data_IF_423987950678
#
_entry.id   IF_423987950678
#
_cell.length_a   1.000
_cell.length_b   1.000
_cell.length_c   1.000
_cell.angle_alpha   90.00
_cell.angle_beta   90.00
_cell.angle_gamma   90.00
#
_symmetry.space_group_name_H-M   'P 1'
#
loop_
_entity.id
_entity.type
_entity.pdbx_description
1 polymer ?
#
# COMPACT_ATOMS: atom_id res chain seq x y z
N UNK A 1 10.61 -38.57 11.04
CA UNK A 1 10.43 -36.61 10.98
C UNK A 1 12.12 -36.13 10.35
N UNK A 2 11.97 -35.56 9.39
CA UNK A 2 13.33 -35.55 8.74
C UNK A 2 13.48 -33.42 8.90
N UNK A 3 14.61 -33.47 9.98
CA UNK A 3 15.45 -32.12 10.46
C UNK A 3 15.34 -31.29 9.48
N UNK A 4 15.35 -31.43 8.40
CA UNK A 4 15.05 -30.11 7.34
C UNK A 4 13.76 -29.16 7.73
N UNK A 5 12.61 -29.79 7.63
CA UNK A 5 11.75 -29.31 7.97
C UNK A 5 11.31 -28.45 8.74
N UNK A 6 11.62 -29.08 10.10
CA UNK A 6 11.87 -27.69 11.26
C UNK A 6 12.60 -26.62 11.22
N UNK A 7 13.97 -26.71 10.68
CA UNK A 7 14.86 -25.34 10.47
C UNK A 7 14.42 -24.79 9.56
N UNK A 8 13.69 -25.25 8.19
CA UNK A 8 12.71 -24.62 7.24
C UNK A 8 12.07 -23.59 7.68
N UNK A 9 10.97 -24.45 8.88
CA UNK A 9 9.73 -23.98 9.67
C UNK A 9 10.22 -22.56 10.58
N UNK A 10 11.27 -22.46 11.07
CA UNK A 10 11.92 -21.55 12.05
C UNK A 10 12.37 -19.91 11.07
N UNK A 11 13.18 -20.41 9.89
CA UNK A 11 13.66 -19.60 9.03
C UNK A 11 12.41 -18.86 8.47
N UNK A 12 11.33 -19.68 7.75
CA UNK A 12 10.59 -18.73 7.61
C UNK A 12 9.74 -17.84 8.39
N UNK A 13 9.51 -18.29 9.64
CA UNK A 13 9.44 -17.66 10.95
C UNK A 13 10.07 -16.29 11.24
N UNK A 14 10.92 -16.24 10.89
CA UNK A 14 11.74 -15.08 10.81
C UNK A 14 11.42 -14.24 9.92
N UNK A 15 11.35 -14.16 8.66
CA UNK A 15 11.44 -14.05 7.54
C UNK A 15 9.60 -13.23 7.62
N UNK A 16 8.49 -13.67 8.25
CA UNK A 16 7.76 -12.96 8.35
C UNK A 16 7.29 -11.80 9.85
N UNK A 17 8.50 -12.32 10.42
CA UNK A 17 8.73 -11.14 11.57
C UNK A 17 9.08 -10.26 10.80
N UNK A 18 10.36 -10.05 10.22
CA UNK A 18 11.26 -9.18 9.60
C UNK A 18 9.72 -8.59 8.58
N UNK A 19 9.30 -9.03 7.78
CA UNK A 19 8.44 -8.25 6.48
C UNK A 19 7.29 -7.14 7.78
N UNK A 20 6.69 -8.07 8.74
CA UNK A 20 5.85 -7.33 10.03
C UNK A 20 6.43 -6.15 10.38
N UNK A 21 8.04 -6.05 11.06
CA UNK A 21 8.33 -4.97 11.65
C UNK A 21 8.76 -4.08 10.61
N UNK A 22 8.81 -4.78 9.52
CA UNK A 22 9.43 -3.25 8.14
C UNK A 22 7.92 -2.93 7.81
N UNK A 23 7.03 -3.43 7.13
CA UNK A 23 5.29 -2.83 7.31
C UNK A 23 4.84 -2.18 8.25
N UNK A 24 5.05 -2.23 9.23
CA UNK A 24 5.05 -1.86 10.14
C UNK A 24 5.34 -0.55 10.60
N UNK A 25 6.93 -0.26 10.77
CA UNK A 25 7.55 1.33 10.48
C UNK A 25 6.97 2.25 9.17
N UNK A 26 6.87 0.90 8.06
CA UNK A 26 6.76 2.11 6.76
C UNK A 26 5.58 2.60 7.37
N UNK A 27 4.37 2.06 7.75
CA UNK A 27 2.98 2.70 7.82
C UNK A 27 2.85 3.68 8.74
N UNK A 28 3.42 3.66 9.78
CA UNK A 28 3.22 3.94 10.80
C UNK A 28 4.21 5.40 10.70
N UNK A 29 5.15 5.49 9.80
CA UNK A 29 5.93 6.49 9.74
C UNK A 29 5.12 7.58 8.38
N UNK A 30 4.13 6.49 7.82
CA UNK A 30 3.48 7.50 6.44
C UNK A 30 2.68 8.92 6.92
N UNK A 31 2.78 10.00 6.71
CA UNK A 31 2.15 11.05 6.77
C UNK A 31 0.88 11.16 5.45
N UNK A 32 0.18 11.32 5.79
CA UNK A 32 -0.91 11.46 4.90
C UNK A 32 -0.78 12.74 3.95
N UNK A 33 -0.59 13.57 2.62
CA UNK A 33 -0.56 14.62 2.27
C UNK A 33 -1.71 15.33 2.21
N UNK A 34 -1.65 16.68 2.51
CA UNK A 34 -3.07 17.33 2.45
C UNK A 34 -3.76 17.53 1.01
N UNK A 35 -3.01 17.35 0.13
CA UNK A 35 -3.33 17.78 -1.36
C UNK A 35 -2.75 16.87 -1.91
N UNK A 36 -2.96 16.54 -3.12
CA UNK A 36 -2.41 15.72 -4.39
C UNK A 36 -3.19 16.15 -5.35
N UNK A 37 -1.86 16.07 -6.51
CA UNK A 37 -1.98 17.04 -7.95
C UNK A 37 -2.25 15.49 -9.17
N UNK A 38 -3.96 15.52 -9.12
CA UNK A 38 -3.92 14.76 -10.31
C UNK A 38 -3.94 15.38 -11.58
N UNK A 39 -3.66 14.11 -12.54
CA UNK A 39 -3.42 14.53 -14.33
C UNK A 39 -5.01 14.55 -14.51
N UNK A 40 -4.54 15.83 -15.88
CA UNK A 40 -5.67 16.70 -16.22
C UNK A 40 -6.30 15.78 -17.41
N UNK A 41 -6.04 14.86 -17.61
CA UNK A 41 -6.26 13.96 -19.05
C UNK A 41 -6.70 12.76 -18.51
N UNK A 42 -6.64 12.62 -17.34
CA UNK A 42 -7.18 10.68 -16.84
C UNK A 42 -8.94 10.74 -17.09
N UNK A 43 -9.34 9.54 -17.92
CA UNK A 43 -10.73 9.56 -17.55
C UNK A 43 -11.49 9.15 -16.63
N UNK A 44 -11.04 9.06 -15.89
CA UNK A 44 -11.55 8.84 -14.30
C UNK A 44 -10.99 9.84 -13.42
N UNK A 45 -10.61 10.81 -14.01
CA UNK A 45 -9.98 12.09 -12.92
C UNK A 45 -8.78 11.61 -11.78
N UNK A 46 -8.55 10.34 -11.79
CA UNK A 46 -8.53 9.83 -10.07
C UNK A 46 -6.75 9.39 -10.58
N UNK A 47 -6.20 9.60 -11.60
CA UNK A 47 -4.46 9.39 -11.90
C UNK A 47 -3.81 10.61 -11.24
N UNK A 48 -2.81 10.32 -10.31
CA UNK A 48 -1.64 11.73 -9.99
C UNK A 48 -0.90 11.74 -10.98
N UNK A 49 -0.64 12.73 -11.14
CA UNK A 49 0.79 13.46 -11.89
C UNK A 49 1.87 12.68 -11.26
N UNK A 50 2.72 13.02 -12.05
CA UNK A 50 4.28 12.43 -11.63
C UNK A 50 4.93 13.74 -11.16
N UNK A 51 4.68 14.15 -9.86
CA UNK A 51 5.04 15.88 -9.25
C UNK A 51 6.02 15.49 -7.81
N UNK A 52 6.85 15.98 -7.30
CA UNK A 52 7.58 15.71 -6.04
C UNK A 52 6.57 16.01 -4.97
N UNK A 53 5.24 16.58 -5.14
CA UNK A 53 4.35 16.75 -4.24
C UNK A 53 3.46 15.24 -3.64
N UNK A 54 3.85 14.71 -4.93
CA UNK A 54 2.59 13.38 -5.17
C UNK A 54 3.73 12.52 -4.48
N UNK A 55 4.94 12.22 -4.82
CA UNK A 55 5.69 11.49 -4.44
C UNK A 55 6.09 10.32 -3.55
N UNK A 56 5.83 11.46 -2.20
CA UNK A 56 5.31 10.49 -0.80
C UNK A 56 4.43 9.99 -1.03
N UNK A 57 3.22 10.14 -2.02
CA UNK A 57 2.30 9.06 -1.86
C UNK A 57 2.47 7.91 -2.72
N UNK A 58 3.11 8.48 -4.14
CA UNK A 58 2.85 7.26 -5.20
C UNK A 58 3.85 6.31 -4.38
N UNK A 59 5.28 7.09 -3.72
CA UNK A 59 6.09 6.11 -3.19
C UNK A 59 5.40 5.27 -1.89
N UNK A 60 4.35 5.50 -0.76
CA UNK A 60 3.92 4.65 0.24
C UNK A 60 3.30 3.54 -0.98
N UNK A 61 2.75 4.05 -1.73
CA UNK A 61 1.48 2.85 -2.50
C UNK A 61 2.43 1.75 -3.16
N UNK A 62 4.25 2.01 -3.87
CA UNK A 62 4.74 1.22 -4.79
C UNK A 62 4.80 0.15 -3.91
N UNK A 63 5.34 1.01 -2.27
CA UNK A 63 5.98 -0.07 -1.19
C UNK A 63 4.90 -0.73 -0.71
N UNK A 64 4.15 -0.67 -0.40
CA UNK A 64 2.77 -1.98 0.00
C UNK A 64 2.26 -2.94 -1.44
N UNK A 65 2.59 -2.34 -2.15
CA UNK A 65 2.50 -3.35 -3.24
C UNK A 65 3.46 -4.04 -3.38
N UNK A 66 4.84 -3.80 -3.23
CA UNK A 66 6.15 -4.18 -3.42
C UNK A 66 5.92 -5.39 -2.32
N UNK A 67 5.70 -5.42 -0.24
CA UNK A 67 5.18 -5.96 0.45
C UNK A 67 4.56 -6.97 0.07
N UNK A 68 3.34 -6.66 -0.66
CA UNK A 68 2.32 -7.59 -0.97
C UNK A 68 2.90 -8.54 -2.12
N UNK A 69 3.53 -8.17 -2.95
CA UNK A 69 4.48 -9.23 -3.88
C UNK A 69 5.11 -10.48 -3.32
N UNK A 70 6.30 -9.31 -2.14
CA UNK A 70 7.41 -10.01 -1.25
C UNK A 70 6.43 -11.12 -0.63
N UNK A 71 5.25 -10.75 -0.01
CA UNK A 71 4.19 -11.59 0.83
C UNK A 71 4.18 -12.84 0.09
N UNK A 72 3.77 -12.59 -0.64
CA UNK A 72 3.30 -13.77 -2.02
C UNK A 72 4.62 -14.68 -2.70
N UNK A 73 5.88 -14.27 -2.54
CA UNK A 73 6.64 -14.83 -3.45
C UNK A 73 7.44 -15.68 -1.86
N UNK A 74 7.12 -15.59 -0.35
CA UNK A 74 7.51 -16.39 0.59
C UNK A 74 6.83 -18.12 0.65
N UNK A 75 7.61 -18.92 0.48
CA UNK A 75 6.99 -20.12 0.16
C UNK A 75 6.16 -20.72 1.24
N UNK A 76 4.47 -21.38 0.80
CA UNK A 76 3.94 -21.58 1.25
C UNK A 76 4.39 -23.53 2.16
N UNK A 77 4.43 -23.69 3.10
CA UNK A 77 4.87 -24.94 3.56
C UNK A 77 3.27 -25.51 4.28
N UNK A 78 2.81 -26.55 4.30
CA UNK A 78 1.31 -26.76 5.53
C UNK A 78 2.03 -26.73 6.85
N UNK A 79 2.16 -25.53 6.96
CA UNK A 79 2.05 -25.10 8.06
C UNK A 79 1.09 -23.78 8.63
N UNK A 80 0.24 -24.11 9.59
CA UNK A 80 -1.11 -23.12 9.79
C UNK A 80 -0.61 -22.26 10.40
N UNK A 81 0.36 -22.07 11.67
CA UNK A 81 0.77 -20.57 11.86
C UNK A 81 1.43 -20.33 11.16
N UNK A 82 2.18 -20.91 9.56
CA UNK A 82 2.79 -19.44 8.87
C UNK A 82 1.50 -19.21 7.73
N UNK A 83 0.61 -19.98 7.89
CA UNK A 83 -0.90 -19.45 6.78
C UNK A 83 -1.38 -18.40 7.37
N UNK A 84 -1.38 -18.39 9.08
CA UNK A 84 -2.38 -17.81 9.83
C UNK A 84 -1.54 -15.97 9.80
N UNK A 85 0.00 -16.34 10.00
CA UNK A 85 1.14 -14.53 9.56
C UNK A 85 0.91 -14.11 8.82
N UNK A 86 0.74 -15.13 7.58
CA UNK A 86 0.74 -14.71 5.83
C UNK A 86 -0.97 -13.88 6.50
N UNK A 87 -1.96 -14.60 5.83
CA UNK A 87 -3.29 -14.09 6.05
C UNK A 87 -3.30 -12.29 6.76
N UNK A 88 -2.64 -12.05 8.15
CA UNK A 88 -2.90 -11.34 8.95
C UNK A 88 -1.95 -10.09 8.41
N UNK A 89 -0.71 -10.55 7.68
CA UNK A 89 -0.26 -9.79 6.84
C UNK A 89 -0.63 -8.77 5.43
N UNK A 90 -1.11 -10.22 4.46
CA UNK A 90 -2.07 -9.79 3.53
C UNK A 90 -2.94 -8.66 4.09
N UNK A 91 -3.71 -8.93 5.15
CA UNK A 91 -4.82 -8.06 5.62
C UNK A 91 -4.76 -6.63 5.98
N UNK A 92 -3.51 -6.76 6.52
CA UNK A 92 -2.80 -5.50 7.20
C UNK A 92 -2.18 -4.25 6.14
N UNK A 93 -2.05 -4.69 4.63
CA UNK A 93 -1.68 -4.20 3.55
C UNK A 93 -2.64 -3.90 2.55
N UNK A 94 -3.81 -4.48 2.76
CA UNK A 94 -5.08 -4.43 2.06
C UNK A 94 -5.87 -3.10 2.81
N UNK A 95 -5.86 -3.24 3.78
CA UNK A 95 -6.49 -2.21 4.69
C UNK A 95 -5.90 -0.94 4.20
N UNK A 96 -4.34 -0.43 4.30
CA UNK A 96 -3.69 0.25 4.10
C UNK A 96 -3.83 1.08 2.89
N UNK A 97 -3.63 0.06 1.82
CA UNK A 97 -3.94 0.59 0.35
C UNK A 97 -5.86 0.68 0.17
N UNK A 98 -6.49 0.46 0.76
CA UNK A 98 -8.11 0.97 1.17
C UNK A 98 -7.94 2.26 1.69
N UNK A 99 -7.43 2.34 2.85
CA UNK A 99 -7.01 4.08 3.30
C UNK A 99 -6.39 4.90 2.53
N UNK A 100 -5.60 4.23 1.66
CA UNK A 100 -5.16 5.30 0.68
C UNK A 100 -5.62 5.39 -0.70
N UNK A 101 -6.84 4.57 -0.91
CA UNK A 101 -7.78 4.98 -2.38
C UNK A 101 -8.77 6.12 -1.76
N UNK A 102 -9.34 5.54 -0.25
CA UNK A 102 -10.00 6.53 0.48
C UNK A 102 -9.86 8.41 0.62
N UNK A 103 -8.37 8.19 0.99
CA UNK A 103 -7.92 9.48 1.08
C UNK A 103 -7.62 10.14 -0.13
N UNK A 104 -7.31 9.38 -1.34
CA UNK A 104 -7.18 9.69 -2.68
C UNK A 104 -8.26 10.39 -2.93
N UNK A 105 -9.72 10.01 -2.93
CA UNK A 105 -10.98 10.18 -3.31
C UNK A 105 -11.52 11.30 -2.01
N UNK A 106 -10.91 11.29 -1.29
CA UNK A 106 -11.36 12.53 -0.39
C UNK A 106 -10.95 13.86 -1.14
N UNK A 107 -9.55 13.86 -1.30
CA UNK A 107 -8.92 14.99 -2.07
C UNK A 107 -9.37 15.42 -3.01
N UNK A 108 -9.61 14.39 -4.21
CA UNK A 108 -10.57 14.72 -5.52
C UNK A 108 -11.01 14.80 -4.84
N UNK A 109 -12.26 14.58 -4.64
CA UNK A 109 -13.76 15.39 -4.54
C UNK A 109 -13.82 16.79 -3.58
N UNK A 110 -12.18 17.04 -3.26
CA UNK A 110 -12.58 18.43 -2.05
C UNK A 110 -12.26 19.22 -3.28
N UNK A 111 -11.37 18.85 -4.18
CA UNK A 111 -11.08 20.13 -4.91
C UNK A 111 -12.13 21.31 -5.76
N UNK A 112 -12.27 22.03 -5.73
CA UNK A 112 -13.17 23.12 -5.96
C UNK A 112 -13.34 22.87 -7.70
N UNK A 113 -14.35 22.58 -8.14
CA UNK A 113 -14.77 22.15 -9.57
C UNK A 113 -14.61 23.79 -10.34
N UNK A 114 -14.08 24.00 -11.32
CA UNK A 114 -13.63 25.12 -11.86
C UNK A 114 -14.89 25.15 -13.07
N UNK A 115 -16.19 25.02 -12.58
CA UNK A 115 -17.01 25.50 -13.41
C UNK A 115 -17.28 26.95 -12.65
N UNK A 116 -17.62 28.48 -13.66
CA UNK A 116 -18.13 29.46 -13.64
C UNK A 116 -16.54 30.38 -14.34
N UNK A 117 -16.11 29.86 -15.01
CA UNK A 117 -15.66 31.29 -16.20
C UNK A 117 -16.78 31.52 -16.99
N UNK A 118 -17.80 32.15 -16.40
CA UNK A 118 -18.60 32.90 -16.48
C UNK A 118 -17.91 33.95 -17.87
N UNK A 119 -18.11 33.45 -19.48
CA UNK A 119 -17.71 34.36 -20.36
C UNK A 119 -18.66 35.73 -20.38
N UNK A 120 -18.67 36.38 -19.94
CA UNK A 120 -19.17 37.86 -20.31
C UNK A 120 -18.54 38.60 -21.49
N UNK A 121 -19.45 38.42 -22.56
CA UNK A 121 -19.24 39.24 -23.61
C UNK A 121 -19.21 40.90 -23.47
#
# INVERSE_FOLDING_TARGET
MLPGALASGYFLGSVYDDLVIEINVYIKSFVYPRELDFAENSEDGLVLANTEKNKPFIDQLRNLYSFRVQLNNIPEYYNEQLRSKREAIGEVIKQNLHRMKKHQLMLFYRRPTTAHRTHHF
#
